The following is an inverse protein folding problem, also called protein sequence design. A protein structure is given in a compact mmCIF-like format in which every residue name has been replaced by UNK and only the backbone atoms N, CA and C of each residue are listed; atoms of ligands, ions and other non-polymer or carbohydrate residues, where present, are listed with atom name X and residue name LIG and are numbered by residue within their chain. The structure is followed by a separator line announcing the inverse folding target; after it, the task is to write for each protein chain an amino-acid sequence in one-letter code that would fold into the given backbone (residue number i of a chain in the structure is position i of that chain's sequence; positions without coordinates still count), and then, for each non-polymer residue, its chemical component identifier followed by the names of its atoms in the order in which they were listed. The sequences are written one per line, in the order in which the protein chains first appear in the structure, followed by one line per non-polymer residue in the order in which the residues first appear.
data_IF_100714272897
#
_entry.id   IF_100714272897
#
_cell.length_a   1.000
_cell.length_b   1.000
_cell.length_c   1.000
_cell.angle_alpha   90.00
_cell.angle_beta   90.00
_cell.angle_gamma   90.00
#
_symmetry.space_group_name_H-M   'P 1'
#
loop_
_entity.id
_entity.type
_entity.pdbx_description
1 polymer ?
#
# COMPACT_ATOMS: atom_id res chain seq x y z
N UNK A 1 1.98 4.94 -21.17
CA UNK A 1 1.88 4.84 -19.90
C UNK A 1 2.02 5.58 -19.01
N UNK A 2 1.38 5.47 -18.26
CA UNK A 2 0.84 6.48 -17.00
C UNK A 2 2.60 6.28 -16.11
N UNK A 3 3.31 7.48 -15.60
CA UNK A 3 4.61 7.42 -15.32
C UNK A 3 4.11 7.58 -13.67
N UNK A 4 4.30 6.81 -12.62
CA UNK A 4 4.53 6.91 -11.43
C UNK A 4 5.65 6.90 -10.81
N UNK A 5 6.13 8.23 -10.59
CA UNK A 5 7.50 8.50 -10.37
C UNK A 5 7.73 8.36 -8.35
N UNK A 6 6.57 8.38 -7.73
CA UNK A 6 6.56 8.40 -6.60
C UNK A 6 6.09 6.75 -6.08
N UNK A 7 7.05 6.42 -5.03
CA UNK A 7 6.68 5.26 -4.20
C UNK A 7 6.65 6.00 -2.88
N UNK A 8 5.70 5.18 -1.93
CA UNK A 8 5.17 5.45 -0.84
C UNK A 8 5.41 4.21 0.15
N UNK A 9 6.38 4.70 1.06
CA UNK A 9 6.46 3.50 1.96
C UNK A 9 5.27 3.23 3.18
N UNK A 10 4.72 2.23 2.84
CA UNK A 10 3.25 2.02 4.16
C UNK A 10 4.17 1.37 5.48
N UNK A 11 4.44 2.50 6.09
CA UNK A 11 5.42 2.40 7.48
C UNK A 11 4.13 2.50 8.68
N UNK A 12 3.60 1.43 8.55
CA UNK A 12 2.61 1.10 9.50
C UNK A 12 3.06 0.22 10.19
N UNK A 13 2.20 0.11 11.73
CA UNK A 13 2.23 -1.00 12.32
C UNK A 13 1.23 -2.13 12.13
N UNK A 14 -0.39 -1.74 11.77
CA UNK A 14 -1.30 -2.39 11.37
C UNK A 14 -1.64 -2.25 10.35
N UNK A 15 -2.53 -3.46 9.55
CA UNK A 15 -3.44 -3.20 7.76
C UNK A 15 -4.25 -1.59 8.18
N UNK A 16 -5.03 -1.75 9.31
CA UNK A 16 -6.43 -1.07 9.34
C UNK A 16 -5.74 0.92 8.92
N UNK A 17 -4.37 0.75 9.76
CA UNK A 17 -4.01 1.89 9.66
C UNK A 17 -3.24 2.59 8.24
N UNK A 18 -2.66 1.64 7.74
CA UNK A 18 -2.16 1.75 6.08
C UNK A 18 -3.70 1.75 5.65
N UNK A 19 -4.54 0.93 5.45
CA UNK A 19 -5.82 0.72 4.62
C UNK A 19 -6.37 2.46 4.84
N UNK A 20 -6.48 2.69 6.10
CA UNK A 20 -6.78 4.42 5.61
C UNK A 20 -6.16 5.51 5.02
N UNK A 21 -5.09 5.24 5.14
CA UNK A 21 -3.83 5.95 4.39
C UNK A 21 -4.26 5.69 2.88
N UNK A 22 -4.24 4.57 2.55
CA UNK A 22 -4.31 4.33 0.95
C UNK A 22 -6.02 4.79 0.44
N UNK A 23 -6.69 4.73 1.44
CA UNK A 23 -8.14 5.97 0.93
C UNK A 23 -8.15 7.14 0.62
N UNK A 24 -6.73 8.01 0.89
CA UNK A 24 -6.35 9.43 1.14
C UNK A 24 -5.59 9.32 -1.07
N UNK A 25 -5.27 8.16 -1.03
CA UNK A 25 -4.27 8.07 -2.16
C UNK A 25 -5.20 7.33 -3.56
N UNK A 26 -4.55 8.44 -4.91
CA UNK A 26 -4.83 7.69 -6.16
C UNK A 26 -3.78 6.70 -6.50
N UNK A 27 -3.90 5.46 -7.03
CA UNK A 27 -3.49 4.65 -7.33
C UNK A 27 -2.31 5.07 -8.73
N UNK A 28 -3.23 5.92 -9.50
CA UNK A 28 -2.83 6.76 -11.11
C UNK A 28 -1.38 7.52 -10.64
N UNK A 29 -1.21 8.22 -9.05
CA UNK A 29 -0.07 9.01 -9.06
C UNK A 29 0.92 8.70 -8.59
N UNK A 30 0.81 7.24 -7.68
CA UNK A 30 1.90 7.07 -6.96
C UNK A 30 1.86 5.22 -6.94
N UNK A 31 2.75 4.22 -6.92
CA UNK A 31 3.35 3.10 -6.30
C UNK A 31 3.29 2.86 -4.81
N UNK A 32 2.68 1.66 -4.06
CA UNK A 32 3.06 1.99 -2.70
C UNK A 32 3.83 0.58 -2.18
N UNK A 33 4.89 0.59 -1.30
CA UNK A 33 6.09 -0.61 -0.94
C UNK A 33 5.45 -0.80 0.79
N UNK A 34 4.84 -2.19 0.71
CA UNK A 34 4.86 -2.57 1.86
C UNK A 34 6.15 -3.43 2.69
N UNK A 35 6.34 -2.72 3.89
CA UNK A 35 7.84 -3.58 4.37
C UNK A 35 7.52 -4.64 5.10
N UNK A 36 8.65 -5.35 5.70
CA UNK A 36 8.58 -6.58 6.33
C UNK A 36 7.83 -6.83 8.08
N UNK A 37 7.81 -5.54 8.04
CA UNK A 37 6.99 -5.30 9.68
C UNK A 37 5.54 -5.49 9.74
N UNK A 38 5.31 -4.52 8.18
CA UNK A 38 3.76 -4.66 8.40
C UNK A 38 3.20 -6.13 7.01
N UNK A 39 4.16 -6.15 6.46
CA UNK A 39 3.82 -7.88 5.53
C UNK A 39 3.54 -9.04 7.10
N UNK A 40 4.29 -8.98 7.71
CA UNK A 40 4.55 -10.09 8.70
C UNK A 40 3.24 -9.85 9.63
N UNK A 41 2.60 -8.47 9.97
CA UNK A 41 1.77 -7.94 10.74
C UNK A 41 0.54 -8.44 10.37
N UNK A 42 -0.01 -7.99 8.93
CA UNK A 42 -0.86 -8.06 8.43
C UNK A 42 -1.27 -9.35 7.09
N UNK A 43 -0.01 -9.99 6.89
CA UNK A 43 0.26 -11.35 5.85
C UNK A 43 -0.06 -11.00 4.65
N UNK A 44 -0.07 -11.63 3.56
CA UNK A 44 0.00 -11.64 2.11
C UNK A 44 -1.55 -11.53 2.07
N UNK A 45 -2.66 -11.35 2.69
CA UNK A 45 -3.91 -11.20 2.09
C UNK A 45 -4.05 -9.38 2.27
N UNK A 46 -3.50 -8.61 3.11
CA UNK A 46 -3.23 -7.29 2.89
C UNK A 46 -2.47 -7.20 1.37
N UNK A 47 -1.36 -7.68 0.88
CA UNK A 47 -1.17 -7.15 -0.10
C UNK A 47 -1.66 -7.40 -1.20
N UNK A 48 -2.87 -8.66 -1.53
CA UNK A 48 -3.63 -9.14 -2.55
C UNK A 48 -4.40 -7.84 -2.44
N UNK A 49 -5.11 -7.58 -1.57
CA UNK A 49 -6.22 -6.20 -1.17
C UNK A 49 -5.22 -4.99 -1.98
N UNK A 50 -4.05 -4.81 -1.26
CA UNK A 50 -3.57 -3.15 -1.78
C UNK A 50 -3.61 -3.31 -3.30
N UNK A 51 -3.05 -4.50 -4.32
CA UNK A 51 -2.58 -4.97 -5.41
C UNK A 51 -4.44 -4.86 -6.11
N UNK A 52 -5.71 -5.03 -5.35
CA UNK A 52 -6.37 -5.10 -5.98
C UNK A 52 -7.60 -3.42 -6.03
N UNK A 53 -6.97 -2.63 -5.04
CA UNK A 53 -6.93 -1.46 -5.09
C UNK A 53 -6.14 -0.71 -6.20
N UNK A 54 -5.17 -1.02 -7.21
CA UNK A 54 -4.62 -0.54 -8.22
C UNK A 54 -3.18 0.14 -8.22
N UNK A 55 -3.13 -0.40 -6.96
CA UNK A 55 -1.58 0.70 -6.36
C UNK A 55 0.04 -0.49 -7.06
#
# INVERSE_FOLDING_TARGET
MVNKPIIIALDFPTATSAEQFLTQLDPGDCRVKIGKELFTAAGPEFVRRVVGLGF
#
